data_IF_027749019755
#
_entry.id   IF_027749019755
#
_cell.length_a   1.000
_cell.length_b   1.000
_cell.length_c   1.000
_cell.angle_alpha   90.00
_cell.angle_beta   90.00
_cell.angle_gamma   90.00
#
_symmetry.space_group_name_H-M   'P 1'
#
loop_
_entity.id
_entity.type
_entity.pdbx_description
1 polymer ?
#
# COMPACT_ATOMS: atom_id res chain seq x y z
N UNK A 1 30.64 -2.68 26.30
CA UNK A 1 30.43 -1.88 25.38
C UNK A 1 29.10 -3.07 24.89
N UNK A 2 27.63 -3.31 25.82
CA UNK A 2 26.45 -3.94 25.13
C UNK A 2 26.13 -3.85 23.49
N UNK A 3 26.97 -5.02 22.85
CA UNK A 3 26.79 -5.69 21.47
C UNK A 3 25.21 -5.93 21.72
N UNK A 4 24.07 -5.38 20.88
CA UNK A 4 22.91 -5.87 21.53
C UNK A 4 22.68 -6.73 20.73
N UNK A 5 23.26 -7.68 20.68
CA UNK A 5 23.41 -9.29 20.21
C UNK A 5 23.70 -10.53 22.07
N UNK A 6 22.65 -11.81 21.87
CA UNK A 6 22.39 -12.56 22.90
C UNK A 6 24.06 -13.39 22.48
N UNK A 7 24.68 -13.47 23.41
CA UNK A 7 25.94 -14.83 23.08
C UNK A 7 25.27 -15.48 23.62
N UNK A 8 25.87 -17.12 23.63
CA UNK A 8 25.85 -18.10 24.66
C UNK A 8 26.39 -19.29 23.68
N UNK A 9 27.47 -19.45 25.07
CA UNK A 9 28.83 -20.39 24.44
C UNK A 9 28.43 -21.77 25.49
N UNK A 10 28.89 -22.57 23.91
CA UNK A 10 28.75 -23.90 24.96
C UNK A 10 30.28 -25.09 24.92
N UNK A 11 30.06 -26.05 25.41
CA UNK A 11 31.19 -27.12 25.57
C UNK A 11 30.95 -28.28 23.93
N UNK A 12 32.05 -28.76 24.14
CA UNK A 12 32.11 -30.21 22.81
C UNK A 12 30.57 -30.92 22.86
N UNK A 13 29.90 -30.90 23.98
CA UNK A 13 28.58 -31.89 24.46
C UNK A 13 27.41 -31.06 24.09
N UNK A 14 27.78 -29.54 23.54
CA UNK A 14 26.77 -29.04 23.55
C UNK A 14 25.73 -28.04 24.15
N UNK A 15 26.59 -28.70 25.81
CA UNK A 15 26.16 -27.86 27.29
C UNK A 15 26.35 -26.57 27.24
N UNK A 16 25.50 -25.81 28.20
CA UNK A 16 26.13 -24.08 27.97
C UNK A 16 27.52 -23.67 29.09
N UNK A 17 27.90 -23.05 28.98
CA UNK A 17 29.20 -22.83 29.47
C UNK A 17 29.02 -21.34 29.85
N UNK A 18 28.28 -20.55 29.32
CA UNK A 18 28.23 -18.85 29.89
C UNK A 18 27.10 -18.53 28.77
N UNK A 19 26.38 -17.22 29.53
CA UNK A 19 25.51 -16.35 28.74
C UNK A 19 25.70 -14.73 29.17
N UNK A 20 26.09 -14.23 27.89
CA UNK A 20 25.99 -12.47 28.16
C UNK A 20 24.78 -12.02 28.25
N UNK A 21 24.44 -10.73 28.95
CA UNK A 21 23.21 -10.46 29.62
C UNK A 21 22.39 -10.34 28.56
N UNK A 22 22.71 -9.78 27.61
CA UNK A 22 21.20 -9.78 26.77
C UNK A 22 20.92 -11.22 25.98
N UNK A 23 21.61 -12.40 26.05
CA UNK A 23 20.85 -13.72 26.16
C UNK A 23 20.32 -13.83 27.38
N UNK A 24 20.83 -13.55 28.37
CA UNK A 24 19.98 -13.66 29.83
C UNK A 24 18.76 -12.87 29.47
N UNK A 25 18.23 -12.02 28.79
CA UNK A 25 17.21 -11.03 29.33
C UNK A 25 16.17 -11.51 27.54
N UNK A 26 16.35 -12.08 26.61
CA UNK A 26 15.99 -12.37 25.78
C UNK A 26 15.57 -13.77 25.97
N UNK A 27 16.41 -14.93 26.72
CA UNK A 27 15.71 -16.22 26.70
C UNK A 27 15.07 -16.04 28.47
N UNK A 28 15.30 -15.12 29.01
CA UNK A 28 14.91 -15.46 30.58
C UNK A 28 15.14 -16.29 31.61
N UNK A 29 16.61 -16.60 30.87
CA UNK A 29 17.35 -17.59 32.19
C UNK A 29 18.88 -17.08 32.37
N UNK A 30 18.99 -16.70 34.17
CA UNK A 30 20.17 -16.43 34.37
C UNK A 30 20.73 -17.13 33.80
N UNK A 31 22.59 -16.38 34.15
CA UNK A 31 23.89 -17.47 33.10
C UNK A 31 24.07 -18.73 34.45
N UNK A 32 23.63 -18.03 35.64
CA UNK A 32 23.83 -19.41 36.77
C UNK A 32 22.97 -20.68 36.80
N UNK A 33 21.37 -20.61 36.10
CA UNK A 33 20.24 -21.15 35.78
C UNK A 33 20.74 -22.30 34.58
N UNK A 34 21.33 -21.62 33.54
CA UNK A 34 21.58 -21.76 32.09
C UNK A 34 22.65 -22.95 31.63
N UNK A 35 23.83 -22.80 33.28
CA UNK A 35 24.93 -23.25 32.60
C UNK A 35 24.83 -24.95 32.91
N UNK A 36 25.68 -25.56 32.23
CA UNK A 36 25.38 -27.02 32.11
C UNK A 36 24.34 -27.79 31.64
N UNK A 37 22.96 -27.08 31.20
CA UNK A 37 21.75 -27.38 30.46
C UNK A 37 22.28 -27.31 28.95
N UNK A 38 21.26 -28.08 28.43
CA UNK A 38 21.21 -28.27 26.44
C UNK A 38 20.86 -27.27 26.37
N UNK A 39 21.56 -26.75 24.88
CA UNK A 39 20.89 -25.17 24.55
C UNK A 39 19.41 -25.41 24.31
N UNK A 40 18.67 -26.20 24.14
CA UNK A 40 17.49 -26.44 23.58
C UNK A 40 16.93 -26.41 24.39
N UNK A 41 17.19 -26.38 25.93
CA UNK A 41 16.18 -25.98 27.12
C UNK A 41 16.31 -24.70 27.22
N UNK A 42 17.41 -23.84 26.68
CA UNK A 42 17.42 -22.40 27.28
C UNK A 42 16.97 -21.58 25.89
N UNK A 43 17.35 -22.21 24.56
CA UNK A 43 17.07 -21.87 23.32
C UNK A 43 16.35 -22.16 22.62
N UNK A 44 14.91 -22.40 23.36
CA UNK A 44 13.62 -22.19 22.63
C UNK A 44 13.21 -21.63 21.34
N UNK A 45 13.90 -22.39 20.17
CA UNK A 45 13.48 -21.80 19.03
C UNK A 45 12.65 -22.61 17.81
N UNK A 46 11.57 -22.31 17.00
CA UNK A 46 10.32 -22.60 16.65
C UNK A 46 10.69 -21.91 14.71
N UNK A 47 10.03 -22.62 14.10
CA UNK A 47 9.68 -21.60 12.46
C UNK A 47 8.58 -21.32 12.72
N UNK A 48 8.34 -20.37 11.51
CA UNK A 48 6.73 -19.87 11.15
C UNK A 48 5.57 -20.57 11.00
N UNK A 49 6.11 -21.85 11.15
CA UNK A 49 4.73 -23.28 11.07
C UNK A 49 4.34 -23.43 12.63
N UNK A 50 5.12 -22.78 13.89
CA UNK A 50 4.88 -23.63 15.05
C UNK A 50 5.85 -24.77 15.30
N UNK A 51 6.59 -25.40 14.17
CA UNK A 51 7.58 -26.43 14.52
C UNK A 51 8.75 -26.32 15.24
N UNK A 52 8.80 -26.51 16.06
CA UNK A 52 10.19 -26.70 16.63
C UNK A 52 11.44 -27.24 15.94
N UNK A 53 12.70 -26.86 15.94
CA UNK A 53 13.68 -26.94 15.23
C UNK A 53 13.70 -28.35 15.49
N UNK A 54 14.02 -29.24 14.52
CA UNK A 54 14.03 -30.44 14.82
C UNK A 54 15.34 -31.16 15.45
N UNK A 55 16.75 -30.06 14.74
CA UNK A 55 18.05 -30.50 15.26
C UNK A 55 18.20 -29.05 15.96
N UNK A 56 19.14 -29.27 17.25
CA UNK A 56 20.39 -28.45 17.76
C UNK A 56 21.15 -27.98 16.95
N UNK A 57 20.88 -26.71 16.50
CA UNK A 57 21.86 -25.94 15.95
C UNK A 57 23.69 -25.85 16.03
N UNK A 58 24.29 -26.25 17.42
CA UNK A 58 25.43 -26.38 17.92
C UNK A 58 25.45 -27.63 17.76
N UNK A 59 25.04 -28.61 17.84
CA UNK A 59 24.89 -30.18 17.86
C UNK A 59 25.59 -30.27 16.05
N UNK A 60 24.80 -29.56 15.23
CA UNK A 60 24.83 -29.51 13.27
C UNK A 60 26.13 -28.65 13.45
N UNK A 61 26.49 -27.75 13.72
CA UNK A 61 27.76 -26.53 13.41
C UNK A 61 29.06 -28.14 14.23
N UNK A 62 28.88 -28.49 15.32
CA UNK A 62 29.76 -28.96 15.57
C UNK A 62 30.28 -30.07 14.67
N UNK A 63 29.40 -30.96 14.97
CA UNK A 63 28.98 -32.23 13.61
C UNK A 63 29.74 -32.15 11.92
N UNK A 64 29.29 -30.95 11.66
CA UNK A 64 29.58 -30.31 10.04
C UNK A 64 30.89 -29.71 10.31
N UNK A 65 31.31 -29.20 11.78
CA UNK A 65 32.85 -28.41 11.58
C UNK A 65 32.47 -27.04 10.90
N UNK A 66 31.23 -26.25 10.75
CA UNK A 66 30.86 -25.40 10.01
C UNK A 66 29.88 -23.99 10.41
N UNK A 67 30.43 -23.16 9.91
CA UNK A 67 29.35 -22.01 10.47
C UNK A 67 27.77 -22.00 9.83
N UNK A 68 26.79 -22.20 11.07
CA UNK A 68 25.63 -22.14 10.81
C UNK A 68 24.85 -20.98 11.04
N UNK A 69 23.93 -20.58 9.77
CA UNK A 69 23.21 -19.34 9.80
C UNK A 69 21.95 -19.93 10.16
N UNK A 70 20.92 -18.82 10.75
CA UNK A 70 19.19 -18.83 10.68
C UNK A 70 19.02 -18.84 9.35
N UNK A 71 18.94 -19.70 8.08
CA UNK A 71 17.84 -19.60 6.60
C UNK A 71 16.79 -19.01 6.65
N UNK A 72 15.80 -19.28 7.87
CA UNK A 72 14.58 -19.06 7.77
C UNK A 72 14.32 -18.16 9.24
N UNK A 73 13.08 -17.53 9.40
CA UNK A 73 12.87 -16.70 10.20
C UNK A 73 12.11 -17.31 11.84
N UNK A 74 13.16 -17.38 12.67
CA UNK A 74 13.08 -18.58 13.83
C UNK A 74 12.16 -17.25 14.93
N UNK A 75 11.20 -17.83 15.85
CA UNK A 75 10.52 -17.34 16.56
C UNK A 75 11.67 -17.96 18.03
N UNK A 76 12.01 -17.39 19.34
CA UNK A 76 12.67 -17.47 20.32
C UNK A 76 11.63 -16.96 21.53
N UNK A 77 11.17 -18.26 21.57
CA UNK A 77 10.26 -18.11 23.04
C UNK A 77 10.98 -18.11 24.38
N UNK A 78 10.68 -17.35 25.14
CA UNK A 78 11.31 -16.72 26.57
C UNK A 78 10.95 -17.72 27.08
N UNK A 79 11.27 -17.62 28.74
CA UNK A 79 11.05 -18.48 30.20
C UNK A 79 9.41 -18.52 30.78
N UNK A 80 9.13 -16.68 30.30
CA UNK A 80 8.18 -16.02 30.42
C UNK A 80 6.91 -16.70 29.69
N UNK A 81 7.28 -16.64 28.36
CA UNK A 81 6.53 -17.52 27.20
C UNK A 81 6.32 -16.21 26.34
N UNK A 82 7.04 -14.86 26.41
CA UNK A 82 7.03 -13.59 25.44
C UNK A 82 7.63 -14.80 24.20
N UNK A 83 7.71 -13.57 22.78
CA UNK A 83 8.50 -14.41 22.09
C UNK A 83 8.87 -13.41 20.97
N UNK A 84 9.64 -13.44 20.51
CA UNK A 84 10.97 -12.98 19.48
C UNK A 84 11.50 -13.33 18.48
N UNK A 85 10.97 -12.62 17.19
CA UNK A 85 11.79 -12.97 16.29
C UNK A 85 12.98 -12.94 16.42
N UNK A 86 14.08 -13.80 16.45
CA UNK A 86 15.55 -13.97 16.26
C UNK A 86 16.18 -14.15 14.79
N UNK A 87 17.43 -13.82 14.70
CA UNK A 87 18.22 -14.72 13.40
C UNK A 87 19.36 -15.33 14.33
N UNK A 88 20.09 -15.81 14.24
CA UNK A 88 21.32 -16.67 14.56
C UNK A 88 22.49 -16.65 13.87
N UNK A 89 23.52 -16.92 14.26
CA UNK A 89 24.97 -17.89 14.20
C UNK A 89 25.28 -18.49 14.76
N UNK A 90 25.53 -19.82 14.42
CA UNK A 90 26.73 -20.72 15.42
C UNK A 90 28.03 -20.82 14.79
N UNK A 91 28.73 -20.53 15.31
CA UNK A 91 30.29 -21.37 15.00
C UNK A 91 30.83 -22.28 15.94
N UNK A 92 31.50 -23.34 15.48
CA UNK A 92 32.33 -24.14 16.59
C UNK A 92 33.54 -23.14 17.05
N UNK A 93 34.34 -22.89 18.37
CA UNK A 93 35.46 -22.87 19.02
C UNK A 93 36.39 -23.83 18.61
N UNK A 94 37.45 -23.51 18.40
CA UNK A 94 38.65 -24.64 18.17
C UNK A 94 39.83 -24.12 19.15
N UNK A 95 40.66 -24.70 19.89
CA UNK A 95 41.98 -24.43 19.92
C UNK A 95 42.96 -24.68 18.99
N UNK A 96 44.00 -23.95 19.43
CA UNK A 96 45.26 -24.10 18.48
C UNK A 96 45.83 -25.14 18.10
N UNK A 97 45.65 -26.33 18.73
CA UNK A 97 45.79 -27.64 18.29
C UNK A 97 44.84 -28.62 17.26
N UNK A 98 43.76 -28.04 16.58
CA UNK A 98 42.57 -28.74 15.55
C UNK A 98 41.54 -29.03 16.67
N UNK A 99 41.26 -29.36 17.71
CA UNK A 99 40.50 -29.48 18.81
C UNK A 99 39.07 -28.81 18.58
N UNK A 100 37.95 -29.35 18.50
CA UNK A 100 36.79 -28.47 18.58
C UNK A 100 36.72 -28.42 20.15
N UNK A 101 36.19 -27.40 20.94
CA UNK A 101 36.56 -27.14 22.54
C UNK A 101 34.53 -26.56 22.38
N UNK A 102 33.53 -26.32 21.96
CA UNK A 102 32.58 -26.21 21.79
C UNK A 102 32.02 -25.06 20.92
N UNK A 103 30.74 -24.53 20.83
CA UNK A 103 30.69 -23.64 20.04
C UNK A 103 30.33 -22.29 20.39
N UNK A 104 30.11 -20.79 19.62
CA UNK A 104 29.46 -19.67 20.06
C UNK A 104 28.32 -19.45 19.41
N UNK A 105 27.38 -19.74 19.96
CA UNK A 105 25.62 -19.12 19.39
C UNK A 105 25.72 -17.46 19.64
N UNK A 106 25.49 -16.72 18.45
CA UNK A 106 25.40 -15.26 18.73
C UNK A 106 23.68 -15.16 17.89
N UNK A 107 23.04 -14.76 18.41
CA UNK A 107 21.62 -14.56 18.31
C UNK A 107 21.34 -12.54 18.63
N UNK A 108 20.82 -11.89 17.49
CA UNK A 108 19.80 -10.91 17.78
C UNK A 108 18.37 -11.43 17.72
N UNK A 109 17.50 -9.86 18.68
CA UNK A 109 16.27 -9.65 18.35
C UNK A 109 15.63 -8.70 17.31
N UNK A 110 15.01 -9.27 15.95
CA UNK A 110 14.82 -8.88 14.98
C UNK A 110 13.13 -8.27 14.83
N UNK A 111 12.66 -8.50 15.81
CA UNK A 111 10.79 -8.31 16.17
C UNK A 111 10.79 -7.18 15.56
N UNK A 112 11.18 -5.68 16.16
CA UNK A 112 10.92 -4.37 15.92
C UNK A 112 11.38 -3.97 14.29
N UNK A 113 12.68 -4.48 13.89
CA UNK A 113 12.78 -4.62 12.56
C UNK A 113 11.88 -5.15 11.55
N UNK A 114 11.51 -6.66 11.73
CA UNK A 114 10.79 -7.16 11.03
C UNK A 114 9.15 -6.38 10.79
N UNK A 115 8.75 -5.96 12.29
CA UNK A 115 7.63 -5.34 11.89
C UNK A 115 7.49 -4.10 11.19
N UNK A 116 8.68 -3.16 11.65
CA UNK A 116 8.42 -2.26 10.69
C UNK A 116 8.69 -2.92 8.87
N UNK A 117 9.39 -3.57 8.75
CA UNK A 117 9.47 -3.66 7.03
C UNK A 117 8.06 -4.31 6.99
N UNK A 118 7.45 -5.40 7.39
CA UNK A 118 6.03 -5.96 7.01
C UNK A 118 5.39 -4.81 7.29
N UNK A 119 5.30 -3.39 7.67
CA UNK A 119 4.58 -2.58 7.79
C UNK A 119 4.48 -1.88 6.50
N UNK A 120 6.14 -1.39 6.25
CA UNK A 120 6.62 -0.73 5.15
C UNK A 120 5.95 -1.68 3.84
N UNK A 121 6.21 -2.86 4.29
CA UNK A 121 5.59 -3.23 2.75
C UNK A 121 4.20 -3.49 2.27
N UNK A 122 3.43 -3.03 3.71
CA UNK A 122 1.85 -3.20 3.50
C UNK A 122 1.31 -2.05 3.08
N UNK A 123 2.16 -0.82 3.35
CA UNK A 123 2.02 0.45 3.31
C UNK A 123 2.60 0.70 1.74
N UNK A 124 3.69 0.06 0.91
CA UNK A 124 3.63 0.25 0.21
C UNK A 124 2.72 -0.50 -1.28
N UNK A 125 1.56 -1.53 -0.88
CA UNK A 125 0.53 -1.90 -1.43
C UNK A 125 -1.10 -1.79 -0.89
N UNK A 126 -0.92 -0.95 0.13
CA UNK A 126 -2.52 -0.77 0.41
C UNK A 126 -2.37 0.85 1.11
N UNK A 127 -3.78 1.57 0.85
CA UNK A 127 -3.90 2.29 1.06
C UNK A 127 -4.41 3.00 2.78
N UNK A 128 -3.48 3.78 3.89
CA UNK A 128 -3.15 4.02 4.83
C UNK A 128 -4.96 3.94 5.57
N UNK A 129 -5.61 4.86 5.27
CA UNK A 129 -6.81 5.03 5.35
C UNK A 129 -7.91 3.77 5.66
N UNK A 130 -8.18 3.37 4.63
CA UNK A 130 -8.93 2.23 4.56
C UNK A 130 -8.63 1.05 4.50
N UNK A 131 -7.49 0.62 4.24
CA UNK A 131 -6.89 -0.80 4.29
C UNK A 131 -6.96 -1.45 2.99
N UNK A 132 -7.47 -0.72 2.03
CA UNK A 132 -7.87 -1.32 0.63
C UNK A 132 -6.60 -1.33 -0.03
N UNK A 133 -5.87 -1.99 -0.96
CA UNK A 133 -5.38 -1.93 -2.09
C UNK A 133 -4.91 -0.18 -2.54
N UNK A 134 -3.58 0.15 -2.74
CA UNK A 134 -3.70 1.43 -2.95
C UNK A 134 -3.28 1.58 -4.84
N UNK A 135 -3.34 2.53 -5.02
CA UNK A 135 -3.04 2.57 -6.36
C UNK A 135 -2.23 2.20 -7.51
N UNK A 136 -0.39 2.20 -6.25
CA UNK A 136 0.47 1.80 -7.07
C UNK A 136 0.17 -0.06 -7.37
N UNK A 137 -0.15 -0.66 -6.55
CA UNK A 137 -0.67 -2.12 -6.35
C UNK A 137 -2.06 -2.86 -7.25
N UNK A 138 -2.84 -1.72 -7.40
CA UNK A 138 -4.17 -1.84 -8.38
C UNK A 138 -3.21 -1.96 -9.64
N UNK A 139 -2.41 -0.81 -9.99
CA UNK A 139 -2.14 -0.73 -11.46
C UNK A 139 -1.44 -1.86 -11.88
N UNK A 140 -0.64 -2.89 -11.06
CA UNK A 140 0.52 -3.91 -10.85
C UNK A 140 -0.87 -5.05 -11.34
N UNK A 141 -1.51 -5.28 -10.69
CA UNK A 141 -3.08 -6.54 -10.72
C UNK A 141 -3.53 -5.78 -11.95
N UNK A 142 -3.74 -4.62 -12.58
CA UNK A 142 -4.86 -4.37 -13.81
C UNK A 142 -3.74 -4.88 -15.06
N UNK A 143 -2.23 -4.75 -14.84
CA UNK A 143 -1.36 -4.44 -16.35
C UNK A 143 -1.09 -6.07 -16.36
N UNK A 144 -1.36 -7.59 -14.87
CA UNK A 144 -1.46 -8.48 -14.79
C UNK A 144 -2.91 -9.03 -15.23
N UNK A 145 -3.83 -8.54 -15.16
CA UNK A 145 -5.42 -8.76 -15.89
C UNK A 145 -4.93 -8.73 -17.07
N UNK A 146 -4.82 -7.52 -17.80
CA UNK A 146 -4.25 -7.16 -19.36
C UNK A 146 -3.71 -7.73 -19.84
N UNK A 147 -2.79 -8.38 -19.15
CA UNK A 147 -1.40 -9.49 -19.93
C UNK A 147 -2.49 -10.78 -19.56
N UNK A 148 -3.56 -11.42 -18.78
CA UNK A 148 -4.22 -12.25 -18.75
C UNK A 148 -4.90 -12.49 -19.94
N UNK A 149 -5.94 -11.80 -20.11
CA UNK A 149 -7.03 -11.26 -21.22
C UNK A 149 -6.19 -11.34 -22.79
N UNK A 150 -4.80 -11.22 -22.92
CA UNK A 150 -4.28 -11.51 -24.31
C UNK A 150 -4.20 -13.26 -24.47
N UNK A 151 -4.88 -14.26 -23.32
CA UNK A 151 -4.96 -15.48 -23.61
C UNK A 151 -6.23 -15.96 -24.00
N UNK A 152 -6.39 -16.95 -24.36
CA UNK A 152 -8.26 -17.62 -24.60
C UNK A 152 -8.63 -17.27 -23.39
N UNK A 153 -9.74 -17.31 -23.52
CA UNK A 153 -10.91 -17.46 -22.61
C UNK A 153 -11.13 -16.51 -20.95
N UNK A 154 -9.92 -15.58 -20.94
CA UNK A 154 -9.91 -14.91 -19.81
C UNK A 154 -10.55 -13.17 -19.99
N UNK A 155 -11.48 -12.96 -19.47
CA UNK A 155 -12.47 -12.13 -19.12
C UNK A 155 -11.92 -11.26 -17.97
N UNK A 156 -12.09 -9.82 -18.28
CA UNK A 156 -12.18 -9.08 -17.13
C UNK A 156 -12.97 -7.65 -16.98
N UNK A 157 -13.14 -6.99 -16.23
CA UNK A 157 -13.78 -5.68 -16.37
C UNK A 157 -13.40 -5.01 -15.13
N UNK A 158 -13.12 -3.98 -15.50
CA UNK A 158 -12.89 -2.78 -14.61
C UNK A 158 -13.68 -1.83 -14.33
N UNK A 159 -14.14 -1.48 -12.80
CA UNK A 159 -15.11 -0.11 -12.32
C UNK A 159 -14.27 0.63 -11.93
N UNK A 160 -14.51 1.81 -12.37
CA UNK A 160 -13.92 3.11 -11.45
C UNK A 160 -15.35 3.58 -10.85
N UNK A 161 -15.07 3.95 -9.63
CA UNK A 161 -16.43 4.25 -8.89
C UNK A 161 -15.87 5.59 -8.22
N UNK A 162 -16.70 6.82 -8.39
CA UNK A 162 -16.15 8.04 -7.39
C UNK A 162 -17.91 8.12 -6.80
N UNK A 163 -17.69 8.53 -5.75
CA UNK A 163 -18.52 9.30 -4.89
C UNK A 163 -19.07 10.87 -4.70
N UNK A 164 -20.68 10.39 -4.86
CA UNK A 164 -20.90 11.30 -5.57
C UNK A 164 -20.84 12.75 -4.36
N UNK A 165 -20.91 13.87 -4.26
CA UNK A 165 -20.86 15.05 -3.13
C UNK A 165 -20.27 14.92 -1.77
N UNK A 166 -19.37 13.80 -2.08
CA UNK A 166 -18.48 13.66 -0.85
C UNK A 166 -18.07 14.92 -0.61
N UNK A 167 -17.71 16.21 -1.35
CA UNK A 167 -16.96 17.15 -0.78
C UNK A 167 -18.39 18.17 0.21
N UNK A 168 -19.14 17.86 0.02
CA UNK A 168 -20.08 18.19 1.01
C UNK A 168 -20.10 17.63 2.41
N UNK A 169 -20.05 16.42 2.85
CA UNK A 169 -19.73 16.12 3.87
C UNK A 169 -18.09 16.55 4.41
N UNK A 170 -17.57 16.92 3.73
CA UNK A 170 -15.89 17.34 3.93
C UNK A 170 -16.13 18.84 4.64
N UNK A 171 -16.84 19.42 3.76
CA UNK A 171 -17.12 21.18 3.97
C UNK A 171 -18.09 21.41 4.83
N UNK A 172 -18.95 20.09 5.43
CA UNK A 172 -20.15 20.80 6.36
C UNK A 172 -19.82 19.81 7.83
N UNK A 173 -18.96 18.95 7.74
CA UNK A 173 -18.45 18.52 9.34
C UNK A 173 -17.04 17.81 9.24
N UNK A 174 -15.98 18.61 8.36
CA UNK A 174 -14.47 18.39 8.20
C UNK A 174 -13.94 17.06 8.05
N UNK A 175 -12.77 17.30 7.79
CA UNK A 175 -11.96 15.78 7.17
C UNK A 175 -11.96 14.63 7.71
N UNK A 176 -11.66 14.97 8.84
CA UNK A 176 -12.19 13.49 10.07
C UNK A 176 -13.19 13.03 9.69
N UNK A 177 -14.34 13.69 9.26
CA UNK A 177 -15.67 13.06 9.24
C UNK A 177 -16.13 12.18 7.78
N UNK A 178 -15.13 13.16 6.63
CA UNK A 178 -14.75 12.24 5.59
C UNK A 178 -13.88 11.09 5.72
N UNK A 179 -12.97 10.89 6.71
CA UNK A 179 -12.19 9.77 6.48
C UNK A 179 -12.58 8.76 7.41
N UNK A 180 -13.79 9.17 8.42
CA UNK A 180 -14.26 7.68 8.60
C UNK A 180 -15.17 7.36 7.90
N UNK A 181 -16.01 8.03 6.79
CA UNK A 181 -17.42 7.68 5.98
C UNK A 181 -16.75 7.05 4.76
N UNK A 182 -15.02 7.60 4.30
CA UNK A 182 -14.04 6.66 3.51
C UNK A 182 -13.98 4.90 4.48
N UNK A 183 -13.43 5.04 5.45
CA UNK A 183 -13.47 3.74 6.30
C UNK A 183 -14.35 2.68 6.10
N UNK A 184 -16.03 3.47 6.36
CA UNK A 184 -16.89 2.58 6.55
C UNK A 184 -17.73 2.17 5.41
N UNK A 185 -17.12 3.02 4.22
CA UNK A 185 -17.78 2.63 2.77
C UNK A 185 -16.64 1.79 1.93
N UNK A 186 -15.99 2.08 2.60
CA UNK A 186 -15.25 1.07 2.04
C UNK A 186 -14.83 -0.85 2.51
N UNK A 187 -15.76 -0.68 3.98
CA UNK A 187 -16.22 -1.79 4.18
C UNK A 187 -16.89 -2.39 3.92
N UNK A 188 -17.75 -1.51 3.30
CA UNK A 188 -19.43 -1.92 2.88
C UNK A 188 -19.02 -2.40 1.35
N UNK A 189 -18.09 -2.02 0.59
CA UNK A 189 -17.92 -2.31 -0.77
C UNK A 189 -16.66 -3.91 -1.06
N UNK A 190 -16.00 -3.95 0.21
CA UNK A 190 -15.20 -5.05 0.22
C UNK A 190 -16.21 -6.07 0.70
N UNK A 191 -17.14 -6.31 2.18
CA UNK A 191 -18.20 -7.33 2.05
C UNK A 191 -18.95 -7.40 1.03
N UNK A 192 -19.02 -6.43 0.36
CA UNK A 192 -20.28 -6.96 -1.43
C UNK A 192 -18.80 -7.94 -2.60
N UNK A 193 -17.88 -7.19 -2.35
CA UNK A 193 -16.39 -8.18 -3.71
C UNK A 193 -16.58 -9.32 -2.94
N UNK A 194 -15.50 -10.04 -4.28
CA UNK A 194 -15.28 -11.09 -4.19
C UNK A 194 -13.99 -11.81 -3.59
N UNK A 195 -13.62 -12.84 -2.87
CA UNK A 195 -11.85 -12.99 -2.78
C UNK A 195 -10.79 -12.91 -3.93
N UNK A 196 -12.02 -13.16 -5.20
CA UNK A 196 -10.88 -12.95 -5.92
C UNK A 196 -10.95 -11.41 -6.77
N UNK A 197 -11.82 -10.41 -6.52
CA UNK A 197 -11.80 -9.24 -6.89
C UNK A 197 -10.72 -8.48 -6.16
N UNK A 198 -10.30 -7.40 -7.03
CA UNK A 198 -9.20 -6.40 -6.30
C UNK A 198 -9.96 -5.44 -6.00
N UNK A 199 -10.49 -4.59 -4.88
CA UNK A 199 -11.06 -3.46 -4.58
C UNK A 199 -9.88 -2.46 -4.49
N UNK A 200 -9.80 -1.42 -4.62
CA UNK A 200 -8.83 -0.54 -4.31
C UNK A 200 -9.03 1.12 -4.17
N UNK A 201 -8.37 2.01 -2.99
CA UNK A 201 -8.66 3.39 -3.29
C UNK A 201 -7.61 4.17 -4.42
N UNK A 202 -7.96 4.43 -4.82
CA UNK A 202 -7.06 5.35 -5.81
C UNK A 202 -6.62 6.91 -5.59
N UNK A 203 -7.31 7.80 -4.78
CA UNK A 203 -7.12 9.08 -3.99
C UNK A 203 -8.20 9.36 -4.05
N UNK A 204 -8.50 10.61 -2.89
CA UNK A 204 -9.63 11.56 -2.30
C UNK A 204 -10.82 10.30 -2.49
N UNK A 205 -12.31 10.62 -3.23
CA UNK A 205 -13.19 9.78 -3.20
C UNK A 205 -13.57 8.66 -3.89
N UNK A 206 -12.19 8.48 -4.98
CA UNK A 206 -12.08 7.47 -5.77
C UNK A 206 -11.56 5.97 -5.29
N UNK A 207 -12.63 4.81 -5.96
CA UNK A 207 -12.45 3.86 -5.55
C UNK A 207 -12.25 3.30 -6.85
N UNK A 208 -12.09 1.82 -7.13
CA UNK A 208 -11.38 0.88 -8.55
C UNK A 208 -11.72 -0.39 -8.14
N UNK A 209 -12.63 -1.48 -8.82
CA UNK A 209 -12.93 -2.41 -8.55
C UNK A 209 -12.36 -3.46 -9.73
N UNK A 210 -11.33 -4.40 -9.68
CA UNK A 210 -11.02 -5.25 -10.70
C UNK A 210 -11.86 -6.77 -10.76
N UNK A 211 -12.57 -6.89 -11.48
CA UNK A 211 -13.48 -7.79 -11.30
C UNK A 211 -12.68 -9.44 -12.56
N UNK A 212 -12.34 -10.52 -11.45
CA UNK A 212 -11.33 -11.02 -12.44
C UNK A 212 -12.10 -12.27 -12.85
N UNK A 213 -11.92 -12.48 -14.19
CA UNK A 213 -12.73 -13.57 -14.97
C UNK A 213 -14.42 -13.50 -14.90
N UNK A 214 -14.50 -12.01 -15.14
CA UNK A 214 -15.75 -11.48 -14.99
C UNK A 214 -16.19 -10.89 -16.73
N UNK A 215 -17.25 -11.35 -16.91
CA UNK A 215 -17.46 -10.79 -18.55
C UNK A 215 -18.38 -9.23 -18.37
N UNK A 216 -18.82 -8.55 -19.02
CA UNK A 216 -18.95 -7.38 -19.00
C UNK A 216 -21.10 -7.55 -18.41
N UNK A 217 -21.40 -8.55 -18.87
CA UNK A 217 -22.67 -8.48 -18.70
C UNK A 217 -23.17 -8.87 -17.16
N UNK A 218 -22.23 -9.64 -16.15
CA UNK A 218 -22.20 -10.05 -14.93
C UNK A 218 -21.92 -9.05 -14.21
N UNK A 219 -20.30 -8.29 -14.57
CA UNK A 219 -19.88 -6.98 -14.21
C UNK A 219 -21.25 -5.94 -13.78
N UNK A 220 -22.01 -5.73 -14.88
CA UNK A 220 -23.10 -4.49 -14.60
C UNK A 220 -23.93 -4.92 -13.82
N UNK A 221 -24.39 -5.97 -13.28
CA UNK A 221 -25.46 -6.54 -12.16
C UNK A 221 -24.12 -6.40 -10.59
N UNK A 222 -23.16 -6.36 -10.97
CA UNK A 222 -22.36 -6.00 -9.62
C UNK A 222 -21.85 -4.65 -9.60
N UNK A 223 -21.97 -3.88 -10.08
CA UNK A 223 -21.86 -2.41 -10.08
C UNK A 223 -23.23 -1.88 -9.81
N UNK A 224 -24.36 -2.50 -10.22
CA UNK A 224 -25.58 -1.86 -9.85
C UNK A 224 -26.12 -2.33 -8.50
N UNK A 225 -25.26 -3.45 -7.95
CA UNK A 225 -25.44 -3.49 -6.69
C UNK A 225 -24.69 -3.14 -5.85
N UNK A 226 -23.08 -2.82 -6.22
CA UNK A 226 -22.18 -1.37 -5.47
C UNK A 226 -23.37 -0.20 -5.54
N UNK A 227 -23.63 0.24 -6.68
CA UNK A 227 -24.63 1.65 -6.39
C UNK A 227 -25.64 1.22 -5.42
N UNK A 228 -26.27 0.84 -5.37
CA UNK A 228 -27.40 0.04 -4.27
C UNK A 228 -26.65 0.35 -2.58
N UNK A 229 -25.93 -0.80 -3.02
CA UNK A 229 -25.56 -0.60 -1.58
C UNK A 229 -24.83 0.82 -1.19
N UNK A 230 -24.06 1.66 -1.84
CA UNK A 230 -23.83 3.37 -1.50
C UNK A 230 -25.05 3.92 -1.31
N UNK A 231 -25.58 3.45 -2.25
CA UNK A 231 -27.25 4.39 -2.21
C UNK A 231 -28.06 3.97 -0.39
N UNK A 232 -28.08 2.49 -0.11
CA UNK A 232 -28.85 2.40 0.86
C UNK A 232 -28.15 3.14 2.41
N UNK A 233 -26.46 3.55 1.99
CA UNK A 233 -25.51 3.34 3.44
C UNK A 233 -25.96 4.98 3.76
N UNK A 234 -26.20 5.03 5.04
CA UNK A 234 -26.15 6.02 6.18
C UNK A 234 -25.42 6.32 6.83
N UNK A 235 -24.46 7.67 6.37
CA UNK A 235 -23.81 7.79 7.18
C UNK A 235 -24.09 9.21 8.02
N UNK A 236 -23.77 8.60 9.20
CA UNK A 236 -24.13 9.51 10.64
C UNK A 236 -22.77 9.86 11.37
N UNK A 237 -23.17 11.45 11.32
CA UNK A 237 -22.10 12.03 12.04
C UNK A 237 -22.13 13.20 13.06
N UNK A 238 -21.89 12.71 14.31
CA UNK A 238 -22.40 14.10 15.18
C UNK A 238 -23.91 14.24 14.94
N UNK A 239 -24.95 13.31 15.22
CA UNK A 239 -26.32 13.46 15.25
C UNK A 239 -26.58 13.63 14.03
N UNK A 240 -25.74 14.09 13.04
CA UNK A 240 -26.24 14.32 11.54
C UNK A 240 -26.49 12.90 10.72
N UNK A 241 -27.36 12.58 9.50
CA UNK A 241 -27.15 11.50 8.79
C UNK A 241 -27.12 12.16 7.39
N UNK A 242 -25.88 11.89 6.71
CA UNK A 242 -25.85 12.01 5.21
C UNK A 242 -26.28 10.64 4.65
N UNK A 243 -26.90 10.78 3.75
CA UNK A 243 -26.93 10.09 2.50
C UNK A 243 -25.72 10.24 1.30
N UNK A 244 -25.21 8.99 0.82
CA UNK A 244 -24.03 9.12 -0.40
C UNK A 244 -24.87 8.06 -1.63
N UNK A 245 -24.53 8.50 -2.72
CA UNK A 245 -24.28 7.70 -4.25
C UNK A 245 -22.66 7.59 -4.75
N UNK A 246 -22.97 6.79 -5.20
CA UNK A 246 -21.61 6.62 -6.37
C UNK A 246 -21.83 6.72 -7.60
N UNK A 247 -21.17 6.99 -8.39
CA UNK A 247 -21.27 6.83 -10.17
C UNK A 247 -20.19 5.99 -10.31
N UNK A 248 -20.42 5.15 -11.15
CA UNK A 248 -19.67 3.89 -12.14
C UNK A 248 -19.45 4.01 -13.50
N UNK A 249 -17.86 4.00 -13.67
CA UNK A 249 -17.54 3.52 -15.27
C UNK A 249 -17.29 2.31 -15.18
N UNK A 250 -17.45 1.50 -16.48
CA UNK A 250 -17.16 0.19 -16.25
C UNK A 250 -16.71 0.09 -17.77
N UNK A 251 -15.44 -0.78 -17.87
CA UNK A 251 -15.01 -0.69 -18.75
C UNK A 251 -14.89 -2.07 -18.79
N UNK A 252 -14.93 -3.51 -19.99
CA UNK A 252 -14.23 -4.74 -20.02
C UNK A 252 -12.79 -4.40 -20.91
N UNK A 253 -12.05 -5.40 -20.05
CA UNK A 253 -10.92 -5.74 -20.47
C UNK A 253 -10.37 -6.48 -21.34
N UNK A 254 -9.88 -6.45 -22.58
CA UNK A 254 -10.17 -7.21 -23.73
C UNK A 254 -8.39 -7.14 -24.21
N UNK A 255 -7.85 -7.87 -25.11
CA UNK A 255 -6.74 -8.00 -25.63
C UNK A 255 -5.93 -6.67 -26.53
N UNK A 256 -7.05 -5.81 -26.93
CA UNK A 256 -6.98 -4.89 -27.48
C UNK A 256 -7.01 -3.66 -26.94
N UNK A 257 -7.59 -3.60 -25.26
CA UNK A 257 -7.45 -1.95 -24.67
C UNK A 257 -6.47 -1.56 -24.37
N UNK A 258 -5.30 -1.60 -24.91
CA UNK A 258 -4.51 -0.92 -24.95
C UNK A 258 -3.45 -0.72 -23.75
N UNK A 259 -3.41 0.30 -22.72
CA UNK A 259 -2.10 0.28 -21.24
C UNK A 259 -3.46 0.27 -20.72
N UNK A 260 -2.51 0.06 -19.21
CA UNK A 260 -3.27 0.43 -18.11
C UNK A 260 -4.08 1.89 -17.99
N UNK A 261 -3.24 2.74 -18.51
CA UNK A 261 -3.17 3.99 -18.18
C UNK A 261 -4.93 4.59 -19.58
N UNK A 262 -4.69 3.77 -20.40
CA UNK A 262 -5.96 3.77 -21.22
C UNK A 262 -7.17 3.29 -20.94
N UNK A 263 -7.43 2.19 -19.97
CA UNK A 263 -8.21 1.12 -19.63
C UNK A 263 -8.70 2.04 -18.74
N UNK A 264 -7.78 3.17 -17.57
CA UNK A 264 -7.92 3.97 -16.32
C UNK A 264 -8.89 4.94 -16.54
N UNK A 265 -8.10 5.94 -18.28
CA UNK A 265 -8.85 6.64 -18.71
C UNK A 265 -9.95 6.75 -18.94
N UNK A 266 -10.37 5.01 -19.79
CA UNK A 266 -11.75 4.94 -20.35
C UNK A 266 -12.51 5.12 -19.06
N UNK A 267 -12.46 4.27 -17.99
CA UNK A 267 -13.56 4.31 -17.04
C UNK A 267 -13.62 5.21 -15.93
N UNK A 268 -12.31 6.34 -16.18
CA UNK A 268 -12.64 7.68 -15.37
C UNK A 268 -13.64 8.33 -16.89
N UNK A 269 -13.45 8.04 -17.66
CA UNK A 269 -14.41 8.65 -18.86
C UNK A 269 -15.84 8.69 -18.54
N UNK A 270 -15.70 7.13 -18.31
CA UNK A 270 -17.39 6.58 -18.03
C UNK A 270 -17.82 6.90 -17.25
N UNK A 271 -17.23 7.06 -15.97
CA UNK A 271 -17.22 7.42 -14.46
C UNK A 271 -18.21 9.02 -14.80
N UNK A 272 -17.08 9.63 -15.10
CA UNK A 272 -17.67 11.42 -15.96
C UNK A 272 -19.44 10.94 -16.87
N UNK A 273 -19.64 10.52 -17.54
CA UNK A 273 -20.74 10.69 -18.41
C UNK A 273 -21.82 10.06 -17.18
N UNK A 274 -21.47 9.16 -16.38
CA UNK A 274 -22.42 8.54 -15.34
C UNK A 274 -22.45 10.31 -14.37
N UNK A 275 -21.77 11.00 -14.00
CA UNK A 275 -22.12 11.77 -13.21
C UNK A 275 -23.48 13.10 -13.76
N UNK A 276 -22.62 12.92 -15.14
CA UNK A 276 -23.53 13.71 -16.18
C UNK A 276 -24.59 13.54 -16.54
N UNK A 277 -24.91 12.34 -16.38
CA UNK A 277 -25.98 11.71 -16.67
C UNK A 277 -27.17 11.73 -15.43
N UNK A 278 -26.89 12.68 -14.56
CA UNK A 278 -27.72 12.39 -12.90
C UNK A 278 -27.02 11.83 -12.31
N UNK A 279 -26.11 11.45 -12.22
CA UNK A 279 -25.33 10.56 -11.01
C UNK A 279 -25.92 9.15 -10.53
N UNK A 280 -25.34 8.74 -9.25
CA UNK A 280 -26.34 7.53 -9.10
C UNK A 280 -26.27 6.68 -9.60
N UNK A 281 -25.14 6.04 -10.58
CA UNK A 281 -25.43 5.14 -11.60
C UNK A 281 -24.50 4.64 -12.28
N UNK A 282 -24.61 3.66 -13.08
CA UNK A 282 -23.24 2.61 -13.94
C UNK A 282 -23.52 3.52 -15.20
N UNK A 283 -22.11 3.64 -16.21
CA UNK A 283 -22.57 3.86 -17.05
C UNK A 283 -21.14 2.89 -17.89
N UNK A 284 -21.12 2.45 -19.10
CA UNK A 284 -20.57 1.20 -19.78
C UNK A 284 -19.81 2.66 -21.15
N UNK A 285 -18.43 2.15 -20.68
CA UNK A 285 -17.08 3.11 -21.66
C UNK A 285 -17.62 2.96 -23.01
N UNK A 286 -18.19 3.98 -24.33
CA UNK A 286 -18.30 4.00 -25.48
C UNK A 286 -17.28 4.66 -25.50
N UNK A 287 -16.74 3.98 -27.42
CA UNK A 287 -15.59 5.29 -27.60
C UNK A 287 -15.81 6.95 -27.55
N UNK A 288 -17.19 7.18 -28.12
CA UNK A 288 -17.84 8.93 -28.15
C UNK A 288 -17.70 8.98 -26.73
N UNK A 289 -17.98 8.60 -25.89
CA UNK A 289 -17.70 9.10 -24.26
C UNK A 289 -16.22 10.16 -23.89
N UNK A 290 -14.88 9.83 -24.80
CA UNK A 290 -13.89 10.50 -24.69
C UNK A 290 -13.97 12.15 -25.21
N UNK A 291 -15.26 11.66 -26.41
CA UNK A 291 -14.87 13.37 -27.06
C UNK A 291 -15.90 14.33 -25.98
N UNK A 292 -17.18 13.26 -25.55
CA UNK A 292 -18.18 14.19 -24.63
C UNK A 292 -17.46 14.74 -23.55
N UNK A 293 -16.15 14.01 -22.67
CA UNK A 293 -15.84 14.59 -21.54
C UNK A 293 -14.73 15.39 -21.67
N UNK A 294 -13.88 15.13 -23.10
CA UNK A 294 -13.39 16.59 -23.74
C UNK A 294 -13.88 17.71 -23.50
N UNK A 295 -15.42 17.74 -24.51
CA UNK A 295 -16.04 19.18 -24.43
C UNK A 295 -16.52 19.38 -23.64
N UNK A 296 -16.76 18.66 -22.48
CA UNK A 296 -17.49 19.14 -21.26
C UNK A 296 -16.40 19.97 -20.13
N UNK A 297 -15.30 19.17 -20.00
CA UNK A 297 -14.05 20.04 -19.70
C UNK A 297 -13.53 21.42 -19.88
N UNK A 298 -13.71 21.20 -21.06
CA UNK A 298 -13.68 22.74 -22.44
C UNK A 298 -14.79 23.81 -21.46
N UNK A 299 -15.98 23.35 -21.93
CA UNK A 299 -16.81 24.44 -21.48
C UNK A 299 -17.05 24.52 -19.80
N UNK A 300 -16.56 23.62 -19.04
CA UNK A 300 -16.52 24.10 -17.40
C UNK A 300 -15.29 24.72 -17.51
N UNK A 301 -13.92 24.60 -18.04
CA UNK A 301 -12.86 25.52 -18.50
C UNK A 301 -13.35 27.07 -18.27
N UNK A 302 -14.02 27.04 -19.80
CA UNK A 302 -14.90 28.60 -19.99
C UNK A 302 -15.22 29.26 -19.49
N UNK A 303 -16.27 28.15 -18.36
CA UNK A 303 -16.89 29.29 -17.05
C UNK A 303 -15.83 29.39 -16.51
N UNK A 304 -15.24 29.03 -15.53
CA UNK A 304 -13.89 29.15 -14.79
C UNK A 304 -12.92 30.06 -15.09
N UNK A 305 -12.30 30.62 -16.52
CA UNK A 305 -11.62 31.32 -16.83
C UNK A 305 -12.27 33.12 -17.01
N UNK A 306 -13.56 32.80 -17.89
CA UNK A 306 -14.61 33.96 -17.42
C UNK A 306 -14.36 34.53 -16.16
N UNK A 307 -15.27 33.49 -15.39
CA UNK A 307 -15.77 34.06 -13.76
C UNK A 307 -14.55 34.56 -12.93
N UNK A 308 -13.02 34.03 -13.55
CA UNK A 308 -11.57 34.33 -13.19
C UNK A 308 -11.60 36.07 -13.79
N UNK A 309 -11.50 35.73 -14.89
CA UNK A 309 -11.18 37.41 -15.33
C UNK A 309 -12.32 38.31 -14.58
N UNK A 310 -13.76 38.13 -14.94
CA UNK A 310 -14.66 39.00 -14.24
C UNK A 310 -14.37 39.47 -12.84
N UNK A 311 -13.67 38.55 -12.25
CA UNK A 311 -13.30 39.26 -10.60
C UNK A 311 -11.95 39.21 -10.41
N UNK A 312 -10.82 39.47 -11.21
CA UNK A 312 -9.85 40.04 -11.42
C UNK A 312 -8.53 38.67 -10.99
N UNK A 313 -9.28 37.15 -10.97
CA UNK A 313 -8.49 36.30 -10.32
C UNK A 313 -7.11 35.64 -11.21
N UNK A 314 -6.33 36.73 -12.13
CA UNK A 314 -5.39 36.21 -12.99
C UNK A 314 -4.03 36.88 -12.31
N UNK A 315 -2.99 36.55 -11.95
CA UNK A 315 -2.09 37.30 -11.75
C UNK A 315 -0.84 36.91 -12.74
N UNK A 316 0.13 37.55 -12.62
CA UNK A 316 1.37 37.80 -13.67
C UNK A 316 2.35 37.40 -12.92
N UNK A 317 3.52 36.54 -12.93
CA UNK A 317 4.51 35.70 -12.53
C UNK A 317 5.58 36.17 -13.51
N UNK A 318 6.68 36.98 -13.20
CA UNK A 318 7.96 36.69 -14.19
C UNK A 318 9.27 35.92 -13.72
N UNK A 319 9.93 35.13 -14.51
CA UNK A 319 10.92 34.69 -14.54
C UNK A 319 12.21 35.17 -15.44
N UNK A 320 13.54 35.61 -14.32
CA UNK A 320 14.25 36.28 -14.98
C UNK A 320 15.42 35.08 -15.98
N UNK A 321 15.33 35.48 -17.50
CA UNK A 321 16.36 34.44 -18.15
C UNK A 321 17.76 35.56 -17.79
N UNK A 322 18.60 34.82 -17.66
CA UNK A 322 20.07 34.98 -17.71
C UNK A 322 20.70 34.86 -18.73
N UNK A 323 21.91 35.70 -19.52
CA UNK A 323 22.45 35.01 -21.14
C UNK A 323 23.49 34.44 -20.35
N UNK A 324 23.77 33.22 -20.90
CA UNK A 324 24.73 32.67 -21.02
C UNK A 324 26.23 33.00 -21.73
N UNK A 325 25.87 34.24 -22.56
CA UNK A 325 26.90 35.42 -23.31
C UNK A 325 27.40 35.83 -22.60
N UNK A 326 28.61 36.06 -22.02
CA UNK A 326 29.61 37.39 -21.57
C UNK A 326 29.31 38.60 -22.57
N UNK A 327 28.40 39.56 -22.15
CA UNK A 327 28.60 41.09 -22.35
C UNK A 327 27.25 41.51 -22.95
N UNK A 328 26.57 40.64 -23.05
CA UNK A 328 24.48 41.32 -22.84
C UNK A 328 23.88 41.82 -22.10
N UNK A 329 23.71 42.88 -21.42
CA UNK A 329 23.14 43.01 -20.55
C UNK A 329 21.53 43.28 -20.55
N UNK A 330 20.67 42.45 -21.58
CA UNK A 330 19.20 42.63 -21.60
C UNK A 330 19.11 41.94 -20.76
N UNK A 331 17.98 42.81 -20.16
CA UNK A 331 17.14 42.14 -18.70
C UNK A 331 15.98 41.59 -19.65
N UNK A 332 15.92 39.93 -19.99
CA UNK A 332 15.14 39.15 -20.63
C UNK A 332 13.84 38.76 -19.56
N UNK A 333 12.87 38.47 -19.65
CA UNK A 333 12.25 37.92 -18.89
C UNK A 333 10.79 37.54 -19.39
N UNK A 334 10.78 36.28 -19.04
CA UNK A 334 9.24 35.53 -19.56
C UNK A 334 8.10 35.57 -18.34
N UNK A 335 7.08 35.83 -18.99
CA UNK A 335 5.88 36.18 -18.68
C UNK A 335 5.22 34.74 -18.18
N UNK A 336 4.64 34.56 -17.18
CA UNK A 336 4.01 33.28 -16.53
C UNK A 336 2.66 33.94 -15.98
N UNK A 337 1.56 33.29 -16.61
CA UNK A 337 0.34 33.41 -16.62
C UNK A 337 -0.27 32.36 -14.95
N UNK A 338 -0.60 32.75 -13.74
CA UNK A 338 -1.50 31.93 -12.99
C UNK A 338 -3.02 32.18 -13.05
N UNK A 339 -3.58 31.54 -12.82
CA UNK A 339 -4.85 31.33 -12.45
C UNK A 339 -5.61 31.58 -11.09
N UNK A 340 -5.98 32.17 -10.43
CA UNK A 340 -6.41 31.70 -9.03
C UNK A 340 -7.80 31.30 -8.85
N UNK A 341 -7.97 30.02 -8.30
CA UNK A 341 -8.98 29.43 -8.19
C UNK A 341 -10.18 30.09 -6.92
N UNK A 342 -11.60 29.88 -7.02
CA UNK A 342 -13.02 30.36 -6.34
C UNK A 342 -11.97 30.11 -4.22
N UNK A 343 -10.95 29.42 -4.30
CA UNK A 343 -10.47 28.76 -3.42
C UNK A 343 -9.23 29.70 -2.59
N UNK A 344 -8.72 30.51 -3.61
CA UNK A 344 -7.59 31.29 -3.47
C UNK A 344 -6.30 30.37 -3.81
N UNK A 345 -6.46 29.04 -4.36
CA UNK A 345 -5.64 27.95 -4.61
C UNK A 345 -5.16 28.71 -6.08
N UNK A 346 -3.55 28.41 -6.61
CA UNK A 346 -2.84 28.82 -7.75
C UNK A 346 -3.17 27.76 -8.48
N UNK A 347 -3.57 28.00 -9.87
CA UNK A 347 -3.82 27.18 -11.03
C UNK A 347 -3.28 27.40 -12.18
N UNK A 348 -1.81 26.32 -12.18
CA UNK A 348 -1.25 26.55 -13.33
C UNK A 348 -1.76 26.58 -14.86
N UNK A 349 -0.94 26.71 -15.95
CA UNK A 349 -1.82 27.03 -17.38
C UNK A 349 -1.72 25.78 -17.93
N UNK A 350 -1.28 24.80 -17.88
CA UNK A 350 -1.58 23.78 -19.00
C UNK A 350 -2.54 23.22 -17.87
N UNK A 351 -3.36 23.44 -17.20
CA UNK A 351 -4.81 22.56 -16.10
C UNK A 351 -5.71 23.90 -17.25
N UNK A 352 -5.75 25.06 -17.72
CA UNK A 352 -6.91 25.77 -18.01
C UNK A 352 -6.72 26.33 -19.48
N UNK A 353 -5.19 26.37 -20.36
CA UNK A 353 -4.96 26.88 -21.62
C UNK A 353 -4.90 25.19 -22.25
N UNK A 354 -5.29 24.38 -23.29
CA UNK A 354 -5.40 23.29 -24.59
C UNK A 354 -3.78 23.13 -24.96
#
# INVERSE_FOLDING_TARGET
>A
HSIGEGVITTNAEGKINTLNSVASELTGWSEADAQERELMEVFRVRDQGDRALTDNPVNVALAEDRILNSDQDVILRNQSGDEFAVEYTVAPIRDQGSGVLGAVLVFRNVTELRQMANEMAYQATHDTLTGLVNRFEFDNRLALALQSARGEDHYHTLLYIDLDQFKVVNDTCGHSAGDALLQQLAAQLQASSRRSDTLARLGGDEFALLLANCRLHTALHTAEALCRTVEAFRFVWDKKSFGVSASIGVVEIRPDSGTVTDLLSAADNACYVAKDLGRNRVHVFQPDDVALAQRQGEMQWLSRIRNALEHGRFQLYYQRMASLSAGENAQLCEILLRMVDARGELVPPGAFIP
#
